data_IF_482309410416
#
_entry.id   IF_482309410416
#
_cell.length_a   1.000
_cell.length_b   1.000
_cell.length_c   1.000
_cell.angle_alpha   90.00
_cell.angle_beta   90.00
_cell.angle_gamma   90.00
#
_symmetry.space_group_name_H-M   'P 1'
#
loop_
_entity.id
_entity.type
_entity.pdbx_description
1 polymer ?
#
# COMPACT_ATOMS: atom_id res chain seq x y z
N UNK A 1 36.15 18.68 -2.07
CA UNK A 1 34.70 18.25 -0.96
C UNK A 1 34.29 16.85 -1.42
N UNK A 2 35.32 16.11 -1.26
CA UNK A 2 34.98 14.63 -1.68
C UNK A 2 34.43 14.06 -0.20
N UNK A 3 32.70 14.12 -0.50
CA UNK A 3 32.24 13.50 0.72
C UNK A 3 32.06 12.02 -0.12
N UNK A 4 32.68 11.19 1.05
CA UNK A 4 32.14 9.37 1.17
C UNK A 4 31.90 8.38 0.45
N UNK A 5 32.24 8.49 -0.73
CA UNK A 5 31.57 6.89 -1.76
C UNK A 5 31.20 5.56 -1.10
N UNK A 6 31.65 5.78 0.47
CA UNK A 6 31.89 4.59 0.69
C UNK A 6 30.25 4.03 1.24
N UNK A 7 29.22 5.50 1.74
CA UNK A 7 27.91 4.71 2.24
C UNK A 7 26.82 4.27 1.07
N UNK A 8 27.44 4.14 -0.33
CA UNK A 8 26.47 4.10 -1.21
C UNK A 8 26.87 2.30 -1.90
N UNK A 9 26.79 1.78 -0.81
CA UNK A 9 26.78 0.16 -1.07
C UNK A 9 25.95 -0.10 0.17
N UNK A 10 25.10 -1.07 -0.28
CA UNK A 10 24.20 -1.66 0.08
C UNK A 10 24.77 -2.71 1.80
N UNK A 11 24.77 -2.47 2.91
CA UNK A 11 24.96 -3.02 4.15
C UNK A 11 24.60 -4.38 3.86
N UNK A 12 25.11 -5.17 4.28
CA UNK A 12 24.80 -6.62 5.29
C UNK A 12 23.76 -6.39 5.59
N UNK A 13 23.20 -5.39 6.57
CA UNK A 13 21.98 -5.32 6.99
C UNK A 13 20.68 -4.86 6.01
N UNK A 14 21.43 -4.45 5.35
CA UNK A 14 20.12 -4.17 4.24
C UNK A 14 19.62 -5.19 3.11
N UNK A 15 20.32 -5.96 3.00
CA UNK A 15 20.19 -7.12 2.51
C UNK A 15 19.38 -8.50 3.31
N UNK A 16 19.77 -8.43 4.48
CA UNK A 16 19.29 -9.36 5.63
C UNK A 16 17.68 -8.88 5.67
N UNK A 17 17.38 -7.24 5.94
CA UNK A 17 16.09 -7.13 6.14
C UNK A 17 15.31 -7.31 4.52
N UNK A 18 15.40 -6.75 3.71
CA UNK A 18 15.62 -7.14 2.12
C UNK A 18 14.93 -8.52 1.96
N UNK A 19 15.82 -9.81 2.29
CA UNK A 19 15.69 -10.80 1.73
C UNK A 19 14.64 -11.34 3.30
N UNK A 20 14.54 -10.85 4.02
CA UNK A 20 13.97 -11.19 5.21
C UNK A 20 12.26 -10.67 4.67
N UNK A 21 11.82 -9.67 4.22
CA UNK A 21 11.26 -9.34 4.04
C UNK A 21 10.26 -10.17 2.77
N UNK A 22 10.76 -10.25 1.56
CA UNK A 22 10.40 -10.83 0.35
C UNK A 22 10.26 -12.41 0.92
N UNK A 23 10.87 -13.32 1.96
CA UNK A 23 10.63 -14.29 2.52
C UNK A 23 9.49 -14.91 2.95
N UNK A 24 9.30 -13.34 3.73
CA UNK A 24 8.33 -13.25 4.86
C UNK A 24 6.91 -13.23 3.71
N UNK A 25 7.16 -12.18 2.78
CA UNK A 25 5.94 -12.01 1.45
C UNK A 25 5.53 -13.35 1.06
N UNK A 26 6.42 -14.07 0.46
CA UNK A 26 6.54 -15.59 -0.01
C UNK A 26 6.15 -16.40 0.78
N UNK A 27 6.32 -16.66 2.34
CA UNK A 27 6.15 -17.63 3.01
C UNK A 27 3.95 -17.56 3.27
N UNK A 28 3.83 -16.40 3.38
CA UNK A 28 2.36 -15.98 3.24
C UNK A 28 1.88 -16.78 2.00
N UNK A 29 2.22 -15.97 1.00
CA UNK A 29 1.59 -16.53 -0.71
C UNK A 29 2.24 -18.11 -0.32
N UNK A 30 2.90 -18.82 -0.14
CA UNK A 30 2.47 -20.37 0.07
C UNK A 30 1.87 -21.18 0.80
N UNK A 31 1.39 -20.39 1.92
CA UNK A 31 0.99 -20.98 2.99
C UNK A 31 -0.68 -20.89 2.96
N UNK A 32 -1.12 -20.00 2.32
CA UNK A 32 -2.62 -19.68 1.07
C UNK A 32 -2.47 -20.71 0.37
N UNK A 33 -1.37 -21.18 -0.84
CA UNK A 33 -1.65 -21.88 -1.63
C UNK A 33 -1.58 -23.00 -1.00
N UNK A 34 -0.86 -23.72 -0.54
CA UNK A 34 -1.03 -24.99 0.02
C UNK A 34 -2.20 -25.36 1.26
N UNK A 35 -1.83 -24.85 1.89
CA UNK A 35 -2.73 -25.06 3.19
C UNK A 35 -4.33 -24.72 3.05
N UNK A 36 -4.87 -23.29 2.48
CA UNK A 36 -5.84 -22.63 2.12
C UNK A 36 -6.24 -23.01 0.50
N UNK A 37 -6.58 -23.92 -0.27
CA UNK A 37 -6.71 -24.01 -1.60
C UNK A 37 -8.40 -23.47 -1.88
N UNK A 38 -8.35 -22.29 -2.56
CA UNK A 38 -9.66 -21.80 -2.80
C UNK A 38 -9.53 -22.40 -4.35
N UNK A 39 -10.77 -23.00 -4.34
CA UNK A 39 -11.30 -23.81 -5.33
C UNK A 39 -11.76 -23.25 -6.29
N UNK A 40 -12.69 -22.13 -6.60
CA UNK A 40 -13.07 -21.45 -7.05
C UNK A 40 -12.70 -19.88 -7.20
N UNK A 41 -13.61 -19.63 -8.51
CA UNK A 41 -12.65 -18.26 -9.21
C UNK A 41 -13.15 -16.95 -7.71
N UNK A 42 -14.54 -16.89 -7.39
CA UNK A 42 -15.37 -16.43 -6.78
C UNK A 42 -14.68 -16.24 -5.29
N UNK A 43 -14.30 -17.54 -4.58
CA UNK A 43 -13.88 -17.56 -3.41
C UNK A 43 -12.46 -16.98 -3.46
N UNK A 44 -11.56 -17.05 -5.04
CA UNK A 44 -10.06 -16.21 -4.61
C UNK A 44 -10.52 -14.85 -4.86
N UNK A 45 -11.28 -14.22 -5.85
CA UNK A 45 -11.62 -12.84 -5.81
C UNK A 45 -12.17 -12.08 -4.53
N UNK A 46 -13.13 -12.88 -3.52
CA UNK A 46 -13.78 -12.73 -2.28
C UNK A 46 -13.08 -12.76 -1.37
N UNK A 47 -12.24 -13.94 -1.24
CA UNK A 47 -11.38 -13.70 -0.16
C UNK A 47 -12.10 -14.88 1.26
N UNK A 48 -13.30 -15.62 0.43
CA UNK A 48 -13.81 -16.20 1.23
C UNK A 48 -15.41 -15.49 2.14
N UNK A 49 -15.27 -14.60 1.31
CA UNK A 49 -16.41 -13.87 2.40
C UNK A 49 -16.22 -13.97 3.84
N UNK A 50 -15.77 -14.42 4.15
CA UNK A 50 -15.27 -14.60 6.08
C UNK A 50 -14.38 -13.78 6.80
N UNK A 51 -13.72 -12.86 6.03
CA UNK A 51 -12.32 -12.37 6.54
C UNK A 51 -13.05 -11.13 7.55
N UNK A 52 -12.46 -11.13 8.55
CA UNK A 52 -12.62 -9.74 9.86
C UNK A 52 -12.33 -8.22 9.02
N UNK A 53 -13.28 -7.49 9.67
CA UNK A 53 -13.07 -6.12 9.14
C UNK A 53 -11.34 -5.62 9.56
N UNK A 54 -10.62 -6.16 10.60
CA UNK A 54 -9.55 -5.55 10.63
C UNK A 54 -8.54 -5.91 9.43
N UNK A 55 -8.58 -7.53 8.89
CA UNK A 55 -7.35 -7.20 8.12
C UNK A 55 -7.73 -7.17 6.67
N UNK A 56 -9.19 -6.72 6.68
CA UNK A 56 -10.11 -6.08 5.20
C UNK A 56 -9.20 -4.45 5.00
N UNK A 57 -9.07 -3.98 6.41
CA UNK A 57 -9.09 -2.43 6.53
C UNK A 57 -7.48 -2.45 6.53
N UNK A 58 -6.66 -3.37 6.77
CA UNK A 58 -5.10 -3.30 6.73
C UNK A 58 -4.51 -3.47 5.41
N UNK A 59 -5.69 -4.19 4.44
CA UNK A 59 -4.91 -4.26 3.15
C UNK A 59 -5.78 -3.10 2.05
N UNK A 60 -6.92 -2.57 3.05
CA UNK A 60 -7.28 -0.86 2.04
C UNK A 60 -6.87 -0.06 2.05
N UNK A 61 -5.33 0.22 3.29
CA UNK A 61 -4.56 0.98 3.15
C UNK A 61 -3.40 0.72 3.01
N UNK A 62 -2.95 -0.77 2.75
CA UNK A 62 -1.57 -0.98 2.02
C UNK A 62 -1.78 -0.82 0.59
N UNK A 63 -2.68 -1.63 0.07
CA UNK A 63 -3.51 -0.90 -1.42
C UNK A 63 -3.13 0.86 -1.68
N UNK A 64 -3.80 1.84 -0.84
CA UNK A 64 -3.34 3.18 -1.06
C UNK A 64 -1.93 3.51 -1.07
N UNK A 65 -1.35 2.74 -0.19
CA UNK A 65 0.27 3.78 -0.07
C UNK A 65 0.91 2.65 -1.58
N UNK A 66 1.57 4.67 -2.11
CA UNK A 66 2.42 3.41 -3.19
C UNK A 66 3.62 4.26 -3.18
N UNK A 67 4.40 4.50 -3.80
CA UNK A 67 5.93 4.79 -4.31
C UNK A 67 6.15 5.75 -4.34
N UNK A 68 5.32 6.39 -5.26
CA UNK A 68 4.73 7.57 -5.26
C UNK A 68 4.24 8.57 -3.82
N UNK A 69 3.76 8.18 -3.02
CA UNK A 69 3.17 8.81 -2.18
C UNK A 69 4.73 8.90 -0.90
N UNK A 70 5.42 8.14 -0.95
CA UNK A 70 6.87 7.73 -0.20
C UNK A 70 7.69 8.59 -0.56
N UNK A 71 7.65 8.84 -2.10
CA UNK A 71 9.17 9.85 -2.39
C UNK A 71 8.97 11.10 -2.89
N UNK A 72 7.39 10.75 -3.76
CA UNK A 72 7.18 11.76 -4.78
C UNK A 72 6.51 13.15 -4.13
N UNK A 73 5.79 12.76 -2.34
CA UNK A 73 5.49 14.00 -1.99
C UNK A 73 6.24 14.59 -1.53
N UNK A 74 7.33 14.30 -0.26
CA UNK A 74 8.35 14.50 0.02
C UNK A 74 9.44 16.06 -1.25
N UNK A 75 9.10 14.94 -2.70
CA UNK A 75 9.73 15.91 -3.16
C UNK A 75 9.68 16.84 -3.74
N UNK A 76 7.93 16.72 -4.04
CA UNK A 76 6.96 17.72 -4.20
C UNK A 76 7.01 18.73 -3.09
N UNK A 77 6.63 18.50 -2.14
CA UNK A 77 6.96 19.83 -0.93
C UNK A 77 8.12 20.20 -0.97
N UNK A 78 9.18 19.73 -0.95
CA UNK A 78 10.48 20.25 -1.03
C UNK A 78 11.01 21.37 -2.50
N UNK A 79 10.23 20.92 -2.99
CA UNK A 79 11.06 22.08 -4.51
C UNK A 79 9.47 23.20 -4.73
N UNK A 80 7.71 22.45 -4.44
CA UNK A 80 6.82 23.65 -4.49
C UNK A 80 6.06 24.49 -3.33
N UNK A 81 6.63 23.51 -2.14
CA UNK A 81 6.16 24.03 -0.93
C UNK A 81 4.52 23.52 -0.58
N UNK A 82 3.94 24.17 0.14
CA UNK A 82 2.67 24.41 0.68
C UNK A 82 1.45 23.89 -0.14
N UNK A 83 1.82 24.12 -2.03
CA UNK A 83 0.45 24.15 -2.97
C UNK A 83 0.02 22.49 -2.85
N UNK A 84 0.54 21.74 -1.88
CA UNK A 84 0.45 19.97 -2.71
C UNK A 84 -0.47 19.65 -1.34
N UNK A 85 -0.86 20.66 -0.75
CA UNK A 85 -1.82 20.77 0.43
C UNK A 85 -3.25 20.90 -0.09
N UNK A 86 -3.52 21.31 -1.14
CA UNK A 86 -4.63 21.29 -1.76
C UNK A 86 -5.26 20.21 -2.31
N UNK A 87 -4.27 19.23 -2.38
CA UNK A 87 -5.16 18.22 -3.08
C UNK A 87 -6.01 17.34 -1.89
N UNK A 88 -5.60 17.49 -0.54
CA UNK A 88 -6.29 17.20 0.91
C UNK A 88 -8.03 18.05 0.61
N UNK A 89 -8.07 19.01 0.32
CA UNK A 89 -9.37 19.51 -0.05
C UNK A 89 -9.82 19.07 -0.92
N UNK A 90 -9.24 19.15 -1.99
CA UNK A 90 -9.85 18.22 -3.45
C UNK A 90 -10.39 16.82 -3.04
N UNK A 91 -9.83 16.14 -2.30
CA UNK A 91 -9.99 14.20 -1.65
C UNK A 91 -11.23 14.24 -0.45
N UNK A 92 -11.43 15.66 0.11
CA UNK A 92 -12.55 15.62 1.01
C UNK A 92 -13.77 15.83 0.03
N UNK A 93 -13.68 16.86 -0.92
CA UNK A 93 -14.72 16.94 -1.36
C UNK A 93 -15.37 15.66 -2.51
N UNK A 94 -14.19 15.10 -2.96
CA UNK A 94 -14.80 13.53 -3.72
C UNK A 94 -15.27 12.81 -2.87
N UNK A 95 -14.48 13.11 -1.62
CA UNK A 95 -15.58 11.90 -0.46
C UNK A 95 -17.02 11.92 -0.54
N UNK A 96 -17.21 13.74 -0.65
CA UNK A 96 -18.45 14.09 0.22
C UNK A 96 -19.44 13.61 -0.97
N UNK A 97 -18.74 13.79 -2.69
CA UNK A 97 -19.53 13.62 -3.97
C UNK A 97 -20.07 12.37 -3.61
N UNK A 98 -18.65 11.49 -3.29
CA UNK A 98 -18.80 9.83 -3.31
C UNK A 98 -19.97 9.55 -2.71
N UNK A 99 -20.19 10.04 -1.20
CA UNK A 99 -21.16 9.23 -0.36
C UNK A 99 -22.72 10.11 -0.58
N UNK A 100 -22.59 11.34 -1.79
CA UNK A 100 -24.14 11.88 -2.07
C UNK A 100 -24.59 10.69 -2.97
N UNK A 101 -23.43 10.65 -4.40
CA UNK A 101 -24.49 10.58 -5.45
C UNK A 101 -24.05 9.43 -5.84
N UNK A 102 -22.55 8.51 -5.71
CA UNK A 102 -22.80 6.99 -6.19
C UNK A 102 -22.61 5.91 -4.82
N UNK A 103 -22.95 6.08 -3.37
CA UNK A 103 -23.23 5.34 -2.54
C UNK A 103 -25.07 5.08 -2.82
N UNK A 104 -25.87 6.06 -2.90
CA UNK A 104 -27.22 5.05 -3.12
C UNK A 104 -27.47 4.99 -4.93
N UNK A 105 -26.52 4.77 -5.11
CA UNK A 105 -26.52 4.21 -6.89
C UNK A 105 -26.17 2.23 -6.65
N UNK A 106 -25.65 2.28 -5.73
CA UNK A 106 -24.84 0.88 -5.66
C UNK A 106 -25.64 0.24 -4.21
N UNK A 107 -26.37 0.65 -3.82
CA UNK A 107 -27.28 0.24 -2.42
C UNK A 107 -28.75 0.76 -2.99
#
# INVERSE_FOLDING_TARGET
MELHQSDLKFTWVDYTVVSAMLLLSTLVGIYYTFFNRQNTFEDYMLGGKTMEVFPVSMSLVASFISGITLLGLPTEIYLYGTQYSVINFSVLGVLVLCITFYLPVFY
#
